data_IF_927609599038
#
_entry.id   IF_927609599038
#
_cell.length_a   1.000
_cell.length_b   1.000
_cell.length_c   1.000
_cell.angle_alpha   90.00
_cell.angle_beta   90.00
_cell.angle_gamma   90.00
#
_symmetry.space_group_name_H-M   'P 1'
#
loop_
_entity.id
_entity.type
_entity.pdbx_description
1 polymer ?
#
# COMPACT_ATOMS: atom_id res chain seq x y z
N UNK A 1 -6.24 18.65 8.85
CA UNK A 1 -5.26 18.69 7.82
C UNK A 1 -5.50 20.08 7.07
N UNK A 2 -6.53 21.15 7.01
CA UNK A 2 -5.86 22.60 6.34
C UNK A 2 -4.52 22.87 7.13
N UNK A 3 -4.69 23.04 8.78
CA UNK A 3 -3.66 23.30 9.34
C UNK A 3 -1.81 22.94 9.53
N UNK A 4 -1.70 21.42 8.57
CA UNK A 4 -0.69 21.18 8.25
C UNK A 4 -0.18 21.21 6.99
N UNK A 5 -1.27 21.78 5.86
CA UNK A 5 -0.91 22.02 4.47
C UNK A 5 -0.57 23.63 4.57
N UNK A 6 -1.07 24.29 5.59
CA UNK A 6 -0.68 25.73 5.93
C UNK A 6 0.84 25.79 6.11
N UNK A 7 0.97 25.18 7.48
CA UNK A 7 2.44 24.74 8.03
C UNK A 7 3.56 24.61 6.85
N UNK A 8 3.20 23.84 6.16
CA UNK A 8 4.35 22.68 5.39
C UNK A 8 4.15 24.02 4.35
N UNK A 9 3.29 24.61 3.60
CA UNK A 9 3.27 25.51 2.65
C UNK A 9 3.67 27.82 3.31
N UNK A 10 4.01 27.30 4.62
CA UNK A 10 4.79 28.74 5.09
C UNK A 10 6.65 28.08 5.44
N UNK A 11 6.95 26.72 5.53
CA UNK A 11 8.29 25.72 5.73
C UNK A 11 8.88 26.17 4.46
N UNK A 12 8.01 24.99 3.36
CA UNK A 12 8.37 24.55 2.08
C UNK A 12 8.41 26.02 1.38
N UNK A 13 9.35 26.75 0.59
CA UNK A 13 9.37 27.87 -0.59
C UNK A 13 8.63 27.56 -1.87
N UNK A 14 8.76 26.04 -2.34
CA UNK A 14 8.21 25.28 -3.41
C UNK A 14 6.58 24.93 -3.35
N UNK A 15 6.33 24.81 -2.15
CA UNK A 15 4.84 24.88 -2.19
C UNK A 15 4.30 26.09 -1.92
N UNK A 16 4.51 27.31 -1.86
CA UNK A 16 4.48 28.86 -1.69
C UNK A 16 4.46 28.84 -2.89
N UNK A 17 5.22 28.42 -4.17
CA UNK A 17 5.01 29.01 -5.40
C UNK A 17 4.63 27.75 -6.13
N UNK A 18 3.88 26.99 -5.72
CA UNK A 18 3.18 25.71 -6.42
C UNK A 18 4.11 24.84 -7.21
N UNK A 19 4.99 25.01 -7.30
CA UNK A 19 6.18 23.88 -8.18
C UNK A 19 5.78 22.52 -7.31
N UNK A 20 5.27 22.59 -6.21
CA UNK A 20 4.78 21.24 -5.53
C UNK A 20 3.78 21.51 -5.01
N UNK A 21 3.23 20.55 -4.87
CA UNK A 21 1.22 20.43 -4.39
C UNK A 21 1.16 19.16 -2.94
N UNK A 22 0.91 19.56 -1.86
CA UNK A 22 0.19 18.62 -1.18
C UNK A 22 -1.25 17.89 -1.99
N UNK A 23 -0.79 16.77 -2.41
CA UNK A 23 -2.27 15.98 -3.03
C UNK A 23 -3.12 15.61 -2.62
N UNK A 24 -2.55 14.65 -1.02
CA UNK A 24 -3.06 13.76 -0.10
C UNK A 24 -2.51 14.42 1.55
N UNK A 25 -3.65 13.58 2.37
CA UNK A 25 -3.31 14.09 3.87
C UNK A 25 -3.98 13.06 4.52
N UNK A 26 -3.59 12.22 5.15
CA UNK A 26 -4.20 11.58 6.42
C UNK A 26 -3.14 11.46 7.86
N UNK A 27 -4.17 12.30 8.79
CA UNK A 27 -3.59 12.84 9.94
C UNK A 27 -4.70 12.10 11.30
N UNK A 28 -3.66 11.89 11.88
CA UNK A 28 -4.07 11.80 13.52
C UNK A 28 -3.53 12.85 14.21
N UNK A 29 -4.55 13.72 14.95
CA UNK A 29 -3.59 14.64 15.13
C UNK A 29 -3.08 14.36 16.31
N UNK A 30 -2.08 15.00 16.70
CA UNK A 30 -1.07 14.88 18.05
C UNK A 30 -0.30 13.71 17.67
N UNK A 31 -0.21 12.75 17.43
CA UNK A 31 0.39 11.22 16.90
C UNK A 31 0.95 11.16 15.43
N UNK A 32 0.45 11.26 14.32
CA UNK A 32 0.97 11.17 12.91
C UNK A 32 -0.04 11.70 11.98
N UNK A 33 1.06 12.16 10.92
CA UNK A 33 0.42 12.62 9.78
C UNK A 33 1.25 12.06 8.58
N UNK A 34 0.19 11.66 7.70
CA UNK A 34 0.97 10.88 6.80
C UNK A 34 0.51 12.41 5.21
N UNK A 35 1.61 13.01 4.43
CA UNK A 35 1.42 13.94 3.50
C UNK A 35 1.47 13.25 2.40
N UNK A 36 0.92 12.77 1.26
CA UNK A 36 1.60 12.34 -0.04
C UNK A 36 1.60 14.28 -0.94
N UNK A 37 2.78 14.14 -1.31
CA UNK A 37 3.40 15.55 -2.40
C UNK A 37 3.95 15.06 -3.40
N UNK A 38 3.65 15.70 -4.75
CA UNK A 38 3.91 15.86 -6.19
C UNK A 38 4.56 17.53 -6.94
N UNK A 39 5.72 17.36 -7.18
CA UNK A 39 6.00 18.27 -8.40
C UNK A 39 5.88 18.24 -9.38
N UNK A 40 4.84 19.84 -9.50
CA UNK A 40 4.93 20.08 -11.17
C UNK A 40 6.09 20.48 -11.95
N UNK A 41 7.30 20.79 -11.89
CA UNK A 41 8.37 21.03 -12.38
C UNK A 41 9.33 20.05 -12.14
N UNK A 42 10.00 19.33 -13.59
CA UNK A 42 10.94 18.77 -13.93
C UNK A 42 12.32 19.08 -12.61
N UNK A 43 12.89 18.05 -12.35
CA UNK A 43 14.31 17.98 -11.89
C UNK A 43 13.70 18.79 -10.69
N UNK A 44 12.68 19.65 -9.57
CA UNK A 44 12.23 19.48 -8.13
C UNK A 44 11.84 17.66 -7.42
N UNK A 45 12.79 17.51 -6.69
CA UNK A 45 12.42 16.11 -5.83
C UNK A 45 11.31 17.17 -4.91
N UNK A 46 9.62 16.84 -4.76
CA UNK A 46 8.88 17.07 -3.85
C UNK A 46 9.14 16.41 -2.48
N UNK A 47 9.81 15.62 -2.06
CA UNK A 47 10.06 15.21 -1.04
C UNK A 47 10.98 15.73 -0.30
N UNK A 48 12.49 15.39 -0.99
CA UNK A 48 13.47 16.21 -0.48
C UNK A 48 13.16 17.77 -0.08
N UNK A 49 12.13 18.38 -0.89
CA UNK A 49 12.22 19.29 -0.80
C UNK A 49 11.55 19.78 0.29
N UNK A 50 10.49 19.10 0.99
CA UNK A 50 9.68 19.00 2.18
C UNK A 50 10.22 18.72 3.39
N UNK A 51 11.09 17.67 3.07
CA UNK A 51 11.98 16.93 4.48
C UNK A 51 13.19 18.43 4.72
N UNK A 52 13.96 18.96 3.56
CA UNK A 52 14.88 20.23 3.60
C UNK A 52 16.15 19.46 3.72
N UNK A 53 17.19 19.91 3.95
CA UNK A 53 18.42 19.67 4.73
C UNK A 53 18.24 19.03 6.17
N UNK A 54 18.89 17.73 6.22
CA UNK A 54 19.12 17.13 7.11
C UNK A 54 17.88 17.25 8.03
N UNK A 55 16.72 17.23 7.34
CA UNK A 55 15.11 16.88 7.80
C UNK A 55 14.69 18.51 8.61
N UNK A 56 15.40 19.15 8.51
CA UNK A 56 15.13 20.93 9.19
C UNK A 56 13.98 21.07 9.30
N UNK A 57 13.28 20.99 7.54
CA UNK A 57 11.83 21.66 7.44
C UNK A 57 10.86 20.64 8.10
N UNK A 58 11.04 19.35 7.79
CA UNK A 58 9.56 18.71 8.47
C UNK A 58 10.03 18.46 10.02
N UNK A 59 11.27 19.16 10.62
CA UNK A 59 11.16 19.29 12.27
C UNK A 59 10.83 20.44 12.46
N UNK A 60 10.68 21.24 11.99
CA UNK A 60 10.15 22.38 12.49
C UNK A 60 8.43 22.40 12.01
N UNK A 61 8.43 22.17 11.33
CA UNK A 61 6.61 21.35 11.02
C UNK A 61 6.07 20.65 12.62
N UNK A 62 7.14 19.25 12.39
CA UNK A 62 7.31 18.61 14.14
C UNK A 62 6.53 19.62 15.05
N UNK A 63 7.82 20.34 14.83
CA UNK A 63 7.76 20.92 16.35
C UNK A 63 6.83 21.74 16.89
N UNK A 64 5.98 22.65 15.45
CA UNK A 64 4.91 23.76 15.61
C UNK A 64 4.07 22.67 16.05
N UNK A 65 3.55 21.29 15.55
CA UNK A 65 2.49 20.36 15.61
C UNK A 65 2.60 19.63 16.98
N UNK A 66 3.50 19.72 17.85
CA UNK A 66 3.79 19.42 18.99
C UNK A 66 4.45 17.94 19.41
N UNK A 67 5.29 17.94 18.33
CA UNK A 67 5.88 16.52 18.30
C UNK A 67 4.87 15.48 17.81
N UNK A 68 3.81 16.07 17.40
CA UNK A 68 3.66 14.87 16.02
C UNK A 68 4.34 14.55 14.80
N UNK A 69 4.67 12.89 14.58
CA UNK A 69 5.55 12.55 13.68
C UNK A 69 4.94 12.74 12.46
N UNK A 70 5.55 13.36 11.08
CA UNK A 70 5.07 13.33 9.92
C UNK A 70 5.80 12.77 9.01
N UNK A 71 5.22 11.70 8.17
CA UNK A 71 5.71 10.74 6.96
C UNK A 71 5.80 12.02 5.81
N UNK A 72 6.36 12.24 4.64
CA UNK A 72 6.62 12.98 3.43
C UNK A 72 6.80 11.74 2.70
N UNK A 73 5.41 11.54 1.56
CA UNK A 73 5.90 10.31 0.98
C UNK A 73 5.06 10.91 -0.24
N UNK A 74 6.32 10.39 -1.59
CA UNK A 74 6.04 11.14 -3.04
C UNK A 74 4.41 10.19 -3.60
N UNK A 75 3.51 11.30 -3.99
CA UNK A 75 2.24 10.89 -4.46
C UNK A 75 2.63 10.52 -6.34
N UNK A 76 1.58 9.58 -6.46
CA UNK A 76 1.21 8.65 -7.49
C UNK A 76 0.12 8.28 -8.34
N UNK A 77 -0.15 8.41 -9.10
CA UNK A 77 -1.67 7.69 -9.48
C UNK A 77 -1.81 6.37 -9.83
N UNK A 78 -0.51 5.79 -9.63
CA UNK A 78 -0.57 4.13 -9.29
C UNK A 78 -0.75 4.06 -7.66
N UNK A 79 -1.78 3.54 -7.75
CA UNK A 79 -1.92 3.15 -6.35
C UNK A 79 -1.39 1.80 -5.52
N UNK A 80 -0.64 1.22 -6.58
CA UNK A 80 -0.03 0.32 -6.31
C UNK A 80 1.64 1.12 -5.01
N UNK A 81 2.19 1.69 -5.91
CA UNK A 81 3.02 2.36 -5.48
C UNK A 81 2.77 3.65 -4.55
N UNK A 82 1.83 3.90 -4.35
CA UNK A 82 1.31 4.92 -3.32
C UNK A 82 1.01 4.30 -1.89
N UNK A 83 0.60 3.05 -2.22
CA UNK A 83 0.20 2.30 -0.77
C UNK A 83 1.76 1.81 -0.71
N UNK A 84 2.65 1.35 -1.42
CA UNK A 84 3.90 0.52 -1.06
C UNK A 84 4.53 1.92 -0.79
N UNK A 85 4.89 3.06 -1.00
CA UNK A 85 5.24 4.38 -0.40
C UNK A 85 4.57 4.64 1.03
N UNK A 86 3.50 4.67 1.02
CA UNK A 86 2.61 5.01 2.28
C UNK A 86 2.70 4.07 3.53
N UNK A 87 3.25 3.07 3.31
CA UNK A 87 3.98 1.55 4.20
C UNK A 87 5.28 2.09 4.55
N UNK A 88 6.14 2.54 3.96
CA UNK A 88 7.33 3.19 4.20
C UNK A 88 7.40 2.99 5.37
N UNK A 89 8.70 2.85 6.79
CA UNK A 89 10.27 2.11 6.05
C UNK A 89 10.04 0.78 5.76
N UNK A 90 8.84 0.01 5.42
CA UNK A 90 8.41 -1.56 5.44
C UNK A 90 9.29 -2.00 4.45
N UNK A 91 9.56 -3.13 4.14
CA UNK A 91 9.87 -3.78 2.43
C UNK A 91 8.85 -4.59 2.41
N UNK A 92 8.19 -5.00 1.08
CA UNK A 92 7.23 -5.19 0.48
C UNK A 92 7.52 -6.26 -0.29
N UNK A 93 6.81 -7.08 -0.03
CA UNK A 93 6.76 -8.28 -1.19
C UNK A 93 6.16 -8.11 -1.95
N UNK A 94 4.91 -8.34 -1.97
CA UNK A 94 3.59 -8.23 -3.21
C UNK A 94 2.56 -7.51 -3.03
N UNK A 95 1.84 -6.78 -3.58
CA UNK A 95 0.67 -5.93 -3.57
C UNK A 95 -0.65 -6.65 -4.63
N UNK A 96 -1.33 -7.09 -4.22
CA UNK A 96 -2.51 -6.96 -4.93
C UNK A 96 -4.27 -6.15 -4.59
N UNK A 97 -4.41 -5.54 -5.53
CA UNK A 97 -5.54 -4.20 -5.53
C UNK A 97 -6.81 -4.69 -6.13
N UNK A 98 -7.70 -5.19 -5.16
CA UNK A 98 -9.06 -5.20 -5.71
C UNK A 98 -9.99 -3.78 -5.54
N UNK A 99 -10.02 -3.59 -6.79
CA UNK A 99 -10.52 -2.32 -6.66
C UNK A 99 -12.39 -2.02 -6.69
N UNK A 100 -12.99 -2.78 -6.98
CA UNK A 100 -14.40 -2.89 -6.84
C UNK A 100 -14.82 -2.84 -5.53
N UNK A 101 -13.83 -3.58 -4.48
CA UNK A 101 -13.98 -3.33 -2.95
C UNK A 101 -12.86 -2.02 -2.30
N UNK A 102 -12.36 -1.70 -3.40
CA UNK A 102 -10.99 -1.03 -2.39
C UNK A 102 -10.56 -1.36 -1.68
N UNK A 103 -10.04 -2.54 -1.50
CA UNK A 103 -8.75 -3.35 -1.01
C UNK A 103 -7.82 -3.27 -1.88
N UNK A 104 -6.78 -3.43 -0.90
CA UNK A 104 -5.37 -3.61 -1.26
C UNK A 104 -4.96 -4.98 0.05
N UNK A 105 -4.45 -5.92 0.02
CA UNK A 105 -3.56 -6.93 0.42
C UNK A 105 -1.73 -6.88 0.04
N UNK A 106 -1.54 -6.88 1.44
CA UNK A 106 -0.22 -6.41 1.53
C UNK A 106 1.09 -7.52 2.06
N UNK A 107 1.69 -8.42 1.03
CA UNK A 107 2.17 -9.62 1.01
C UNK A 107 4.06 -8.98 2.29
N UNK A 108 3.89 -9.13 3.36
CA UNK A 108 5.40 -8.14 3.84
C UNK A 108 6.46 -9.86 4.38
N UNK A 109 7.68 -9.79 4.30
CA UNK A 109 8.44 -10.39 5.10
C UNK A 109 7.89 -10.82 7.14
N UNK A 110 8.23 -11.47 7.19
CA UNK A 110 7.46 -11.49 8.99
C UNK A 110 8.15 -10.76 10.12
N UNK A 111 9.60 -10.15 9.69
CA UNK A 111 10.33 -9.66 10.02
C UNK A 111 9.87 -8.27 10.23
N UNK A 112 9.33 -7.74 9.00
CA UNK A 112 8.91 -6.66 8.42
C UNK A 112 7.16 -6.57 8.82
N UNK A 113 6.32 -7.45 9.81
CA UNK A 113 5.15 -7.03 9.72
C UNK A 113 4.72 -6.50 10.95
N UNK A 114 5.16 -6.10 11.86
CA UNK A 114 5.43 -5.57 13.13
C UNK A 114 5.46 -3.81 12.62
N UNK A 115 6.85 -3.67 11.75
CA UNK A 115 6.82 -2.02 11.38
C UNK A 115 6.18 -1.98 10.38
N UNK A 116 4.79 -2.69 9.57
CA UNK A 116 3.70 -2.43 8.43
C UNK A 116 2.89 -1.89 9.45
N UNK A 117 2.07 -2.59 10.42
CA UNK A 117 1.30 -2.51 11.04
C UNK A 117 0.88 -1.20 12.02
N UNK A 118 2.69 -1.08 12.26
CA UNK A 118 2.55 0.30 13.32
C UNK A 118 2.02 -0.28 14.47
N UNK A 119 2.15 0.66 15.36
CA UNK A 119 1.91 1.17 16.93
C UNK A 119 0.10 1.31 16.93
N UNK A 120 -0.39 0.29 17.14
CA UNK A 120 -2.12 0.10 17.61
C UNK A 120 -2.55 0.20 15.95
N UNK A 121 -2.14 -0.14 14.81
CA UNK A 121 -2.09 -0.25 13.71
C UNK A 121 -2.18 1.11 12.69
N UNK A 122 -1.32 1.73 13.42
CA UNK A 122 -1.56 3.13 13.14
C UNK A 122 -1.49 3.76 11.73
N UNK A 123 0.29 2.87 11.65
CA UNK A 123 0.66 2.77 9.75
C UNK A 123 -0.32 2.38 8.78
N UNK A 124 -0.62 1.68 8.56
CA UNK A 124 -2.06 0.66 7.72
C UNK A 124 -2.76 1.77 7.82
N UNK A 125 -3.71 1.97 8.92
CA UNK A 125 -4.77 2.75 9.11
C UNK A 125 -4.67 4.32 8.25
N UNK A 126 -3.29 4.94 8.41
CA UNK A 126 -3.32 5.74 7.68
C UNK A 126 -2.71 6.18 6.55
N UNK A 127 -1.57 4.73 6.40
CA UNK A 127 -1.82 4.53 4.99
C UNK A 127 -2.86 4.25 3.85
N UNK A 128 -3.67 3.49 4.40
CA UNK A 128 -4.99 3.11 3.73
C UNK A 128 -6.25 4.39 3.75
N UNK A 129 -6.25 5.32 4.66
CA UNK A 129 -6.88 6.30 5.17
C UNK A 129 -5.90 7.60 3.78
N UNK A 130 -4.53 7.68 3.64
CA UNK A 130 -4.26 8.07 2.50
C UNK A 130 -4.63 8.03 1.38
N UNK A 131 -4.25 6.63 0.72
CA UNK A 131 -4.56 5.81 -0.45
C UNK A 131 -6.31 5.77 -1.08
N UNK A 132 -6.97 6.07 -0.15
CA UNK A 132 -8.31 5.66 0.00
C UNK A 132 -9.02 4.02 -0.22
N UNK A 133 -7.98 2.96 0.53
CA UNK A 133 -7.97 2.09 0.53
C UNK A 133 -8.00 1.13 2.04
N UNK A 134 -8.85 -0.13 2.39
CA UNK A 134 -8.65 -1.08 3.13
C UNK A 134 -7.33 -1.56 2.91
N UNK A 135 -6.45 -1.46 3.53
CA UNK A 135 -5.15 -2.40 3.54
C UNK A 135 -5.29 -3.28 4.72
N UNK A 136 -4.90 -4.47 4.02
CA UNK A 136 -5.10 -5.92 4.71
C UNK A 136 -3.22 -6.29 4.47
N UNK A 137 -2.94 -6.64 6.01
CA UNK A 137 -1.34 -6.89 5.90
C UNK A 137 -1.30 -8.39 6.38
N UNK A 138 -0.63 -9.70 5.21
CA UNK A 138 -0.05 -10.92 5.76
C UNK A 138 1.09 -11.07 5.86
N UNK A 139 1.95 -12.10 6.72
CA UNK A 139 3.63 -12.32 5.87
C UNK A 139 3.28 -13.51 5.28
N UNK A 140 4.30 -13.70 4.61
CA UNK A 140 4.81 -15.12 3.57
C UNK A 140 4.69 -16.17 3.94
N UNK A 141 5.02 -16.46 5.71
CA UNK A 141 5.10 -17.63 6.40
C UNK A 141 3.47 -17.70 7.16
N UNK A 142 2.50 -16.86 6.93
CA UNK A 142 1.65 -17.49 7.21
C UNK A 142 0.79 -17.50 6.53
N UNK A 143 0.61 -18.63 5.92
CA UNK A 143 -0.49 -18.96 4.92
C UNK A 143 -1.67 -20.05 5.50
N UNK A 144 -2.06 -19.23 6.54
CA UNK A 144 -3.35 -19.87 7.26
C UNK A 144 -4.55 -20.08 6.17
N UNK A 145 -4.59 -21.67 6.42
CA UNK A 145 -5.97 -22.43 5.90
C UNK A 145 -6.92 -21.84 6.14
N UNK A 146 -8.14 -21.55 5.70
CA UNK A 146 -9.93 -21.22 5.65
C UNK A 146 -10.02 -19.72 6.29
N UNK A 147 -10.96 -19.32 6.11
CA UNK A 147 -11.98 -19.57 4.89
C UNK A 147 -13.17 -18.16 4.68
N UNK A 148 -13.51 -18.59 3.88
CA UNK A 148 -15.19 -18.21 3.40
C UNK A 148 -16.17 -19.13 2.95
N UNK A 149 -17.02 -19.99 3.72
CA UNK A 149 -18.04 -20.66 3.49
C UNK A 149 -18.85 -20.37 1.91
N UNK A 150 -18.63 -21.21 0.89
CA UNK A 150 -19.33 -21.39 -0.47
C UNK A 150 -20.32 -22.73 0.18
N UNK A 151 -21.18 -22.69 0.27
CA UNK A 151 -21.61 -24.47 0.30
C UNK A 151 -22.12 -24.97 -1.00
N UNK A 152 -22.18 -26.05 -0.61
CA UNK A 152 -22.28 -27.38 -1.16
C UNK A 152 -23.43 -27.56 -2.68
N UNK A 153 -23.43 -27.47 -3.62
CA UNK A 153 -24.45 -28.20 -4.47
C UNK A 153 -24.15 -28.26 -6.08
N UNK A 154 -23.77 -29.50 -6.64
CA UNK A 154 -23.68 -29.86 -7.85
C UNK A 154 -22.67 -31.21 -8.09
N UNK A 155 -22.80 -32.39 -7.40
CA UNK A 155 -22.65 -33.70 -7.59
C UNK A 155 -22.71 -33.73 -9.38
N UNK A 156 -21.51 -34.82 -10.19
CA UNK A 156 -21.42 -35.90 -11.10
C UNK A 156 -19.81 -36.07 -11.05
N UNK A 157 -19.99 -36.91 -10.53
CA UNK A 157 -18.93 -38.19 -11.35
C UNK A 157 -19.81 -39.43 -11.50
N UNK A 158 -19.76 -40.27 -12.25
CA UNK A 158 -18.42 -41.05 -12.99
C UNK A 158 -18.65 -41.46 -14.34
N UNK A 159 -17.43 -41.43 -15.22
CA UNK A 159 -17.33 -42.79 -15.66
C UNK A 159 -16.05 -43.17 -16.17
N UNK A 160 -15.05 -43.95 -15.98
CA UNK A 160 -14.10 -45.12 -16.37
C UNK A 160 -14.45 -45.69 -16.96
N UNK A 161 -13.67 -45.96 -18.54
CA UNK A 161 -13.68 -46.89 -19.21
C UNK A 161 -12.35 -47.26 -20.09
N UNK A 162 -11.67 -48.37 -19.14
CA UNK A 162 -10.52 -49.05 -19.99
C UNK A 162 -11.43 -49.67 -20.47
N UNK A 163 -11.53 -50.19 -21.64
CA UNK A 163 -11.51 -51.76 -22.72
C UNK A 163 -10.29 -51.67 -23.49
N UNK A 164 -9.44 -52.86 -23.34
CA UNK A 164 -8.79 -53.50 -24.50
C UNK A 164 -9.53 -54.53 -25.37
N UNK A 165 -9.57 -54.81 -26.29
CA UNK A 165 -9.96 -55.96 -27.05
C UNK A 165 -8.82 -56.08 -27.96
N UNK A 166 -8.52 -57.60 -27.81
CA UNK A 166 -7.30 -57.84 -29.17
C UNK A 166 -8.34 -57.92 -30.30
N UNK A 167 -7.11 -58.95 -31.20
CA UNK A 167 -7.05 -59.74 -32.41
C UNK A 167 -8.08 -59.80 -34.14
N UNK A 168 -7.86 -59.67 -34.51
CA UNK A 168 -7.77 -60.82 -36.00
C UNK A 168 -6.92 -60.20 -36.95
N UNK A 169 -5.52 -60.79 -37.18
CA UNK A 169 -5.42 -61.94 -38.09
C UNK A 169 -6.26 -62.07 -39.77
N UNK A 170 -5.56 -61.97 -40.31
CA UNK A 170 -5.74 -62.64 -42.07
C UNK A 170 -4.81 -62.01 -43.04
N UNK A 171 -3.83 -61.77 -43.64
CA UNK A 171 -3.82 -62.93 -44.72
C UNK A 171 -3.56 -62.51 -46.18
N UNK A 172 -2.55 -62.62 -46.59
CA UNK A 172 -2.39 -62.62 -48.06
C UNK A 172 -2.86 -61.97 -49.06
N UNK A 173 -2.47 -61.42 -50.19
CA UNK A 173 -2.01 -61.66 -51.31
C UNK A 173 -0.55 -61.41 -52.01
#
# INVERSE_FOLDING_TARGET
PEFVKKLFKREVPELSSGSIEVKLIAREAGVRTKIAVSSSQSGVDPVGSCVGQKGVRVQAVTNELGGERVDIIPWTEDVKELIKAALSPAEIESISILKTAKEAKVTVPEDQLSIVIGKDGQNVRLAGRLAGYRIEVASTGLTTLGGSNVDESGESKPERNQRKIKSKVTGTT
#
